data_IF_593995774082
#
_entry.id   IF_593995774082
#
_cell.length_a   1.000
_cell.length_b   1.000
_cell.length_c   1.000
_cell.angle_alpha   90.00
_cell.angle_beta   90.00
_cell.angle_gamma   90.00
#
_symmetry.space_group_name_H-M   'P 1'
#
loop_
_entity.id
_entity.type
_entity.pdbx_description
1 polymer ?
#
# COMPACT_ATOMS: atom_id res chain seq x y z
N UNK A 1 49.12 9.56 -38.51
CA UNK A 1 49.58 9.72 -36.83
C UNK A 1 47.95 11.10 -36.87
N UNK A 2 46.92 11.14 -35.81
CA UNK A 2 46.16 11.96 -35.77
C UNK A 2 45.14 12.69 -36.15
N UNK A 3 43.91 12.93 -36.19
CA UNK A 3 43.67 12.77 -34.68
C UNK A 3 41.88 12.53 -35.21
N UNK A 4 41.04 11.70 -34.69
CA UNK A 4 39.58 12.06 -34.89
C UNK A 4 39.07 13.14 -33.92
N UNK A 5 37.72 13.96 -34.57
CA UNK A 5 37.13 14.96 -34.07
C UNK A 5 35.56 14.00 -34.10
N UNK A 6 35.07 12.86 -33.57
CA UNK A 6 33.30 12.48 -33.62
C UNK A 6 32.64 13.66 -32.53
N UNK A 7 32.36 14.65 -33.28
CA UNK A 7 31.14 15.59 -32.41
C UNK A 7 30.35 14.36 -31.71
N UNK A 8 30.24 13.91 -30.43
CA UNK A 8 29.30 13.48 -29.99
C UNK A 8 28.34 14.31 -29.55
N UNK A 9 27.32 14.71 -30.60
CA UNK A 9 25.99 15.10 -29.42
C UNK A 9 25.24 14.54 -28.32
N UNK A 10 25.39 14.81 -27.60
CA UNK A 10 25.18 14.61 -26.13
C UNK A 10 23.50 15.37 -25.67
N UNK A 11 22.68 13.97 -26.15
CA UNK A 11 20.95 14.58 -26.17
C UNK A 11 20.73 14.52 -24.33
N UNK A 12 20.97 15.51 -24.38
CA UNK A 12 20.06 15.26 -23.05
C UNK A 12 18.49 15.24 -22.76
N UNK A 13 18.21 14.71 -22.81
CA UNK A 13 16.75 13.70 -22.37
C UNK A 13 16.14 14.25 -20.95
N UNK A 14 16.07 15.68 -20.91
CA UNK A 14 15.31 16.25 -19.46
C UNK A 14 14.20 15.11 -19.31
N UNK A 15 14.01 13.99 -18.57
CA UNK A 15 13.31 13.13 -18.18
C UNK A 15 12.24 14.61 -17.14
N UNK A 16 11.38 15.01 -17.30
CA UNK A 16 10.27 15.21 -16.83
C UNK A 16 10.12 14.63 -15.22
N UNK A 17 10.94 14.27 -14.36
CA UNK A 17 10.43 13.90 -13.24
C UNK A 17 9.34 14.93 -12.44
N UNK A 18 7.98 14.19 -13.16
CA UNK A 18 6.86 14.41 -12.37
C UNK A 18 6.72 14.75 -10.87
N UNK A 19 6.91 15.62 -10.38
CA UNK A 19 7.23 15.31 -8.68
C UNK A 19 6.02 14.88 -8.49
N UNK A 20 5.40 13.77 -8.26
CA UNK A 20 4.42 12.98 -7.93
C UNK A 20 3.74 14.06 -6.39
N UNK A 21 2.69 15.00 -6.05
CA UNK A 21 2.73 15.47 -5.35
C UNK A 21 2.02 14.85 -3.67
N UNK A 22 2.76 14.71 -3.12
CA UNK A 22 2.35 13.20 -2.16
C UNK A 22 1.24 14.44 -1.38
N UNK A 23 0.15 13.73 -1.44
CA UNK A 23 -1.16 14.03 -1.60
C UNK A 23 -1.78 13.26 0.05
N UNK A 24 -1.46 11.85 0.72
CA UNK A 24 -1.59 11.81 2.16
C UNK A 24 -0.42 10.78 2.30
N UNK A 25 -0.43 10.21 3.79
CA UNK A 25 0.04 9.42 4.87
C UNK A 25 -0.48 8.54 4.84
N UNK A 26 -0.56 7.38 5.08
CA UNK A 26 -1.29 6.12 6.14
C UNK A 26 0.03 5.45 7.24
N UNK A 27 -0.43 5.29 8.37
CA UNK A 27 0.69 4.93 9.22
C UNK A 27 -0.52 3.56 9.77
N UNK A 28 0.47 2.94 9.32
CA UNK A 28 -0.29 1.19 10.16
C UNK A 28 0.40 0.87 11.24
N UNK A 29 -0.17 0.27 12.38
CA UNK A 29 0.28 -0.15 13.66
C UNK A 29 -0.86 -0.85 13.97
N UNK A 30 -0.14 -1.26 15.24
CA UNK A 30 -0.97 -2.23 15.96
C UNK A 30 -1.01 -3.62 15.36
N UNK A 31 -0.02 -4.35 14.47
CA UNK A 31 -0.50 -5.55 13.30
C UNK A 31 -0.42 -6.72 14.25
N UNK A 32 -1.24 -7.37 14.08
CA UNK A 32 -2.07 -8.66 14.58
C UNK A 32 -2.11 -9.32 13.42
N UNK A 33 -1.19 -10.65 13.42
CA UNK A 33 -1.73 -11.50 12.19
C UNK A 33 -1.73 -13.18 12.96
N UNK A 34 -2.84 -13.82 12.56
CA UNK A 34 -2.63 -15.20 12.91
C UNK A 34 -2.41 -16.10 11.10
N UNK A 35 -1.76 -17.21 11.30
CA UNK A 35 -1.07 -17.77 9.62
C UNK A 35 -0.71 -19.26 10.38
N UNK A 36 -1.55 -20.09 9.87
CA UNK A 36 -1.43 -21.33 10.10
C UNK A 36 -1.79 -21.92 11.45
N UNK A 37 -2.38 -21.06 12.57
CA UNK A 37 -2.46 -21.58 14.05
C UNK A 37 -1.67 -20.35 14.70
N UNK A 38 -0.58 -19.90 14.19
CA UNK A 38 0.56 -19.50 14.66
C UNK A 38 0.13 -17.52 15.13
N UNK A 39 0.13 -16.80 15.91
CA UNK A 39 0.43 -15.57 16.01
C UNK A 39 1.34 -15.05 16.21
N UNK A 40 1.48 -13.87 15.32
CA UNK A 40 2.42 -12.81 14.35
C UNK A 40 1.88 -11.31 15.61
N UNK A 41 3.16 -10.50 16.33
CA UNK A 41 2.85 -9.60 16.52
C UNK A 41 3.70 -8.72 15.96
N UNK A 42 3.99 -8.35 14.73
CA UNK A 42 5.39 -7.34 14.40
C UNK A 42 5.18 -5.54 15.32
N UNK A 43 6.08 -5.27 15.74
CA UNK A 43 6.73 -4.22 16.10
C UNK A 43 7.07 -3.22 15.30
N UNK A 44 6.03 -2.02 15.46
CA UNK A 44 7.02 -0.73 14.46
C UNK A 44 5.87 -0.63 13.92
N UNK A 45 6.21 1.09 12.65
CA UNK A 45 5.19 1.78 12.53
C UNK A 45 5.29 1.57 10.66
N UNK A 46 4.10 1.20 9.97
CA UNK A 46 4.93 1.43 8.80
C UNK A 46 4.09 2.59 8.29
N UNK A 47 4.97 3.34 7.30
CA UNK A 47 4.80 4.73 6.97
C UNK A 47 4.40 3.86 5.56
N UNK A 48 2.84 5.00 4.77
CA UNK A 48 2.57 4.31 3.57
C UNK A 48 2.47 6.22 2.63
N UNK A 49 3.67 6.29 1.91
CA UNK A 49 3.05 7.48 1.04
C UNK A 49 2.07 7.35 0.12
N UNK A 50 0.43 8.12 0.20
CA UNK A 50 -0.06 7.93 -1.05
C UNK A 50 -0.06 9.26 -2.26
N UNK A 51 -0.88 8.80 -3.19
CA UNK A 51 -0.91 9.26 -4.49
C UNK A 51 -1.96 8.97 -4.78
N UNK A 52 -2.84 9.97 -4.90
CA UNK A 52 -4.25 10.66 -5.46
C UNK A 52 -4.86 9.98 -7.04
N UNK A 53 -3.59 10.50 -8.08
CA UNK A 53 -3.40 9.40 -8.98
C UNK A 53 -3.48 8.70 -9.11
N UNK A 54 -2.50 7.51 -8.89
CA UNK A 54 -1.58 6.40 -8.54
C UNK A 54 -1.96 5.59 -7.71
N UNK A 55 -2.25 4.02 -8.23
CA UNK A 55 -2.29 3.54 -6.46
C UNK A 55 -0.87 3.04 -6.14
N UNK A 56 -0.73 2.64 -4.88
CA UNK A 56 -0.31 2.44 -4.02
C UNK A 56 0.31 1.11 -3.32
N UNK A 57 1.13 0.44 -3.58
CA UNK A 57 1.43 -1.43 -2.55
C UNK A 57 1.86 -1.53 -1.65
N UNK A 58 1.61 -1.78 -0.49
CA UNK A 58 3.03 -1.68 0.56
C UNK A 58 2.59 -3.12 1.28
N UNK A 59 3.54 -3.85 1.59
CA UNK A 59 3.58 -4.83 2.60
C UNK A 59 3.81 -4.76 3.72
N UNK A 60 2.53 -5.25 4.63
CA UNK A 60 2.79 -5.14 6.12
C UNK A 60 2.94 -6.39 6.37
N UNK A 61 3.18 -7.78 6.38
CA UNK A 61 3.69 -9.06 6.73
C UNK A 61 4.45 -9.44 6.52
N UNK A 62 5.68 -10.31 6.24
CA UNK A 62 6.61 -11.15 5.64
C UNK A 62 6.67 -12.45 6.84
N UNK A 63 6.55 -13.74 6.46
CA UNK A 63 6.84 -14.50 7.18
C UNK A 63 7.64 -15.79 6.28
N UNK A 64 8.41 -16.62 6.04
CA UNK A 64 8.57 -17.69 5.37
C UNK A 64 7.98 -17.88 4.01
N UNK A 65 8.55 -17.25 3.45
CA UNK A 65 7.89 -17.00 2.04
C UNK A 65 6.52 -16.49 1.80
N UNK A 66 6.00 -15.62 2.60
CA UNK A 66 4.53 -15.53 2.76
C UNK A 66 4.48 -13.99 3.06
N UNK A 67 4.16 -13.33 2.26
CA UNK A 67 3.59 -11.56 2.06
C UNK A 67 2.69 -11.69 2.26
N UNK A 68 1.75 -10.65 2.71
CA UNK A 68 0.40 -10.30 3.19
C UNK A 68 0.74 -8.60 3.00
N UNK A 69 0.30 -8.15 1.46
CA UNK A 69 0.28 -6.56 0.76
C UNK A 69 -0.90 -6.10 0.74
N UNK A 70 -0.93 -4.98 0.73
CA UNK A 70 -2.69 -3.97 0.38
C UNK A 70 -2.17 -3.26 -0.63
N UNK A 71 -3.43 -3.05 -1.75
CA UNK A 71 -3.11 -1.91 -2.64
C UNK A 71 -4.03 -0.66 -2.29
N UNK A 72 -3.75 0.07 -1.94
CA UNK A 72 -4.52 1.32 -1.78
C UNK A 72 -4.51 2.15 -3.18
N UNK A 73 -6.03 2.65 -2.63
CA UNK A 73 -5.99 4.35 -4.11
C UNK A 73 -6.78 5.19 -3.03
N UNK A 74 -5.84 5.98 -3.14
CA UNK A 74 -6.83 7.36 -2.20
C UNK A 74 -7.20 8.04 -3.13
N UNK A 75 -8.24 9.12 -3.34
CA UNK A 75 -8.76 10.05 -3.92
C UNK A 75 -9.25 10.88 -2.98
N UNK A 76 -8.91 12.31 -3.15
CA UNK A 76 -9.30 13.63 -2.79
C UNK A 76 -10.39 14.25 -3.81
N UNK A 77 -11.53 13.96 -2.93
CA UNK A 77 -12.32 15.25 -3.91
C UNK A 77 -12.56 16.73 -3.17
N UNK A 78 -13.37 17.42 -3.80
CA UNK A 78 -14.12 18.23 -2.74
C UNK A 78 -14.17 18.33 -1.69
N UNK A 79 -14.93 17.21 -1.04
CA UNK A 79 -16.14 17.56 0.17
C UNK A 79 -16.04 16.19 0.27
N UNK A 80 -14.59 15.20 0.01
CA UNK A 80 -14.46 13.88 0.75
C UNK A 80 -13.36 13.69 0.75
N UNK A 81 -12.75 12.91 1.30
CA UNK A 81 -11.76 12.08 1.36
C UNK A 81 -12.39 10.92 1.11
N UNK A 82 -11.53 9.02 0.44
CA UNK A 82 -11.87 8.30 0.12
C UNK A 82 -10.26 7.63 0.30
N UNK A 83 -10.40 6.43 0.46
CA UNK A 83 -9.35 5.15 1.21
C UNK A 83 -10.03 4.16 0.63
N UNK A 84 -9.72 3.39 -0.88
CA UNK A 84 -9.62 2.22 -0.95
C UNK A 84 -8.80 1.22 -0.93
N UNK A 85 -9.20 0.01 0.09
CA UNK A 85 -7.73 -1.08 0.34
C UNK A 85 -8.03 -2.41 -0.26
N UNK A 86 -7.16 -3.36 -1.26
CA UNK A 86 -7.62 -4.45 -1.51
C UNK A 86 -6.49 -5.25 -0.98
N UNK A 87 -6.73 -5.99 0.32
CA UNK A 87 -5.36 -7.01 0.68
C UNK A 87 -5.32 -8.11 -0.27
N UNK A 88 -4.61 -8.65 -0.07
CA UNK A 88 -3.71 -9.63 -1.04
C UNK A 88 -2.33 -10.38 -0.14
N UNK A 89 -2.35 -11.50 -0.54
CA UNK A 89 -1.46 -12.87 -0.20
C UNK A 89 -0.89 -13.17 -1.26
N UNK A 90 0.73 -13.17 -1.34
CA UNK A 90 1.48 -14.19 -1.99
C UNK A 90 2.39 -14.74 -1.47
N UNK A 91 2.10 -16.49 -1.55
CA UNK A 91 3.24 -17.71 -1.39
C UNK A 91 3.63 -18.16 -2.22
N UNK A 92 4.90 -18.24 -2.13
CA UNK A 92 6.00 -18.80 -3.21
C UNK A 92 5.23 -20.15 -4.18
N UNK A 93 5.74 -19.76 -5.27
CA UNK A 93 4.75 -20.88 -6.20
C UNK A 93 3.39 -20.91 -6.60
N UNK A 94 2.50 -19.84 -5.86
CA UNK A 94 1.10 -19.93 -6.01
C UNK A 94 0.87 -18.54 -6.41
N UNK A 95 -0.64 -18.80 -7.33
CA UNK A 95 -1.21 -17.47 -7.54
C UNK A 95 -1.38 -16.31 -6.71
N UNK A 96 -1.29 -15.26 -6.26
CA UNK A 96 -1.79 -14.38 -5.86
C UNK A 96 -3.40 -14.08 -5.04
N UNK A 97 -3.04 -14.44 -4.16
CA UNK A 97 -5.01 -14.60 -3.80
C UNK A 97 -5.28 -13.07 -2.84
N UNK A 98 -6.30 -12.27 -3.33
CA UNK A 98 -6.74 -11.48 -2.87
C UNK A 98 -7.97 -11.72 -2.26
N UNK A 99 -7.94 -10.42 -0.71
CA UNK A 99 -9.38 -10.36 0.18
C UNK A 99 -10.05 -9.92 -0.32
N UNK A 100 -11.17 -9.14 0.25
CA UNK A 100 -12.35 -8.01 0.27
C UNK A 100 -11.59 -6.96 -0.30
N UNK A 101 -11.98 -6.32 -1.45
CA UNK A 101 -12.25 -4.57 -1.46
C UNK A 101 -13.14 -4.07 -0.68
N UNK A 102 -12.29 -3.00 0.20
CA UNK A 102 -12.87 -2.20 0.92
C UNK A 102 -13.07 -1.21 0.44
N UNK A 103 -13.54 -0.11 1.08
CA UNK A 103 -13.91 1.71 0.95
C UNK A 103 -14.27 2.20 2.05
N UNK A 104 -13.34 3.19 2.48
CA UNK A 104 -13.42 4.38 3.85
C UNK A 104 -13.49 5.76 3.00
N UNK A 105 -14.77 6.98 3.68
CA UNK A 105 -14.69 7.66 3.40
C UNK A 105 -15.16 8.45 4.13
N UNK A 106 -14.28 9.72 3.70
CA UNK A 106 -14.76 10.75 5.35
C UNK A 106 -15.45 11.93 4.51
N UNK A 107 -16.57 12.91 5.07
CA UNK A 107 -16.72 14.08 4.42
C UNK A 107 -16.07 14.99 4.84
N UNK A 108 -15.71 16.02 4.29
CA UNK A 108 -15.26 17.23 4.44
C UNK A 108 -15.90 18.47 4.95
N UNK A 109 -16.10 19.01 5.90
CA UNK A 109 -17.03 19.99 5.79
C UNK A 109 -16.50 21.12 5.03
N UNK A 110 -14.94 21.57 5.37
CA UNK A 110 -14.41 22.73 5.18
C UNK A 110 -12.90 21.62 4.16
N UNK A 111 -12.16 22.28 3.48
CA UNK A 111 -10.70 22.08 2.75
C UNK A 111 -9.82 22.07 3.76
N UNK A 112 -9.71 21.22 4.54
CA UNK A 112 -8.53 21.47 5.85
C UNK A 112 -7.96 20.06 5.55
N UNK A 113 -6.31 20.10 5.84
CA UNK A 113 -5.44 19.40 6.51
C UNK A 113 -6.41 18.77 7.79
N UNK A 114 -6.32 16.81 7.64
CA UNK A 114 -7.27 15.89 8.66
C UNK A 114 -6.16 14.77 8.56
N UNK A 115 -7.19 14.21 9.51
CA UNK A 115 -6.99 12.43 9.88
C UNK A 115 -7.80 11.92 10.02
N UNK A 116 -8.18 10.56 9.69
CA UNK A 116 -8.83 9.46 10.23
C UNK A 116 -8.10 8.17 10.33
N UNK A 117 -8.68 7.68 11.96
CA UNK A 117 -8.20 6.16 11.52
C UNK A 117 -9.54 5.13 11.63
N UNK A 118 -8.89 3.62 11.57
CA UNK A 118 -10.10 2.79 11.52
C UNK A 118 -9.08 1.82 11.77
N UNK A 119 -9.80 0.24 11.91
CA UNK A 119 -9.37 -1.02 12.19
C UNK A 119 -9.48 -1.50 11.15
N UNK A 120 -8.38 -2.53 9.96
CA UNK A 120 -8.85 -3.42 9.22
C UNK A 120 -8.34 -4.40 9.72
N UNK A 121 -9.67 -5.70 9.26
CA UNK A 121 -9.69 -6.83 9.06
C UNK A 121 -9.92 -7.38 7.91
N UNK A 122 -8.86 -8.70 7.48
CA UNK A 122 -8.82 -9.55 6.29
C UNK A 122 -8.96 -10.76 6.89
N UNK A 123 -9.66 -11.82 6.14
CA UNK A 123 -9.28 -13.31 6.66
C UNK A 123 -9.00 -13.46 4.67
N UNK A 124 -8.12 -14.00 4.59
CA UNK A 124 -7.68 -14.42 3.38
C UNK A 124 -7.26 -15.88 2.71
N UNK A 125 -8.27 -17.09 2.60
CA UNK A 125 -7.78 -18.12 2.08
C UNK A 125 -6.60 -18.52 1.07
N UNK A 126 -5.13 -19.07 1.33
CA UNK A 126 -4.38 -19.29 0.70
C UNK A 126 -4.33 -20.19 0.01
N UNK A 127 -4.99 -21.59 0.03
CA UNK A 127 -5.34 -22.50 -0.12
C UNK A 127 -6.19 -23.45 0.18
N UNK A 128 -7.31 -24.34 0.10
CA UNK A 128 -8.70 -24.61 0.42
C UNK A 128 -8.32 -25.97 0.93
N UNK A 129 -7.22 -26.54 0.25
CA UNK A 129 -7.32 -28.31 0.21
C UNK A 129 -6.81 -28.40 1.86
N UNK A 130 -5.97 -27.69 2.05
CA UNK A 130 -5.17 -27.49 3.55
C UNK A 130 -5.92 -26.86 4.48
N UNK A 131 -7.12 -26.16 3.92
CA UNK A 131 -7.80 -24.81 4.75
C UNK A 131 -6.74 -23.69 5.26
N UNK A 132 -5.96 -23.75 4.91
CA UNK A 132 -4.79 -22.66 4.80
C UNK A 132 -4.82 -21.02 4.89
N UNK A 133 -5.07 -20.14 5.50
CA UNK A 133 -5.41 -18.96 5.24
C UNK A 133 -4.68 -18.14 6.24
N UNK A 134 -4.82 -16.65 5.97
CA UNK A 134 -4.03 -15.90 7.03
C UNK A 134 -5.28 -15.04 7.52
N UNK A 135 -5.44 -14.68 8.78
CA UNK A 135 -6.19 -13.67 9.18
C UNK A 135 -5.14 -12.36 9.80
N UNK A 136 -5.47 -11.25 9.31
CA UNK A 136 -4.71 -10.25 9.58
C UNK A 136 -5.76 -8.90 10.62
N UNK A 137 -5.21 -8.26 11.20
CA UNK A 137 -6.43 -7.09 11.92
C UNK A 137 -4.67 -6.01 11.91
N UNK A 138 -5.10 -5.05 11.75
CA UNK A 138 -4.46 -3.40 12.24
C UNK A 138 -4.94 -2.41 12.29
N UNK A 139 -4.72 -1.85 12.88
CA UNK A 139 -4.72 -0.18 12.81
C UNK A 139 -4.05 0.54 12.09
N UNK A 140 -4.57 2.11 11.23
CA UNK A 140 -4.40 2.37 10.33
C UNK A 140 -4.89 3.91 10.68
N UNK A 141 -4.57 5.14 10.42
CA UNK A 141 -4.37 6.38 10.10
C UNK A 141 -3.79 7.12 8.97
N UNK A 142 -5.38 7.41 8.35
CA UNK A 142 -4.82 8.11 7.07
C UNK A 142 -4.87 9.58 7.44
N UNK A 143 -3.30 10.32 7.10
CA UNK A 143 -3.39 11.92 7.62
C UNK A 143 -3.64 12.29 5.77
N UNK A 144 -4.21 13.57 5.55
CA UNK A 144 -4.43 14.43 4.25
C UNK A 144 -3.99 15.92 4.98
N UNK A 145 -3.93 16.71 3.57
CA UNK A 145 -3.70 18.04 3.57
C UNK A 145 -4.47 18.41 2.16
#
# INVERSE_FOLDING_TARGET
>A
MKQISFLFLLVCISASIGLAQQTATLKITDIHVTYDGQEYNPEGEIEVKLDDHNPTSAIIFEIEGVKYGVDYQYKKGRNRIRLVRWGYVIKNGMEPKRGKKEKDMQNLKISVTGSFSKRAVDNIMINRDNLESINITYKYELIYK
#
